data_IF_950007752902
#
_entry.id   IF_950007752902
#
_cell.length_a   1.000
_cell.length_b   1.000
_cell.length_c   1.000
_cell.angle_alpha   90.00
_cell.angle_beta   90.00
_cell.angle_gamma   90.00
#
_symmetry.space_group_name_H-M   'P 1'
#
loop_
_entity.id
_entity.type
_entity.pdbx_description
1 polymer ?
#
# COMPACT_ATOMS: atom_id res chain seq x y z
N UNK A 1 -21.56 56.75 -5.65
CA UNK A 1 -22.69 55.05 -6.56
C UNK A 1 -21.36 54.44 -7.49
N UNK A 2 -20.16 55.43 -7.84
CA UNK A 2 -19.02 54.81 -8.11
C UNK A 2 -18.13 53.90 -7.56
N UNK A 3 -17.76 54.40 -6.46
CA UNK A 3 -17.04 53.68 -5.40
C UNK A 3 -17.87 52.58 -5.20
N UNK A 4 -19.10 51.99 -4.79
CA UNK A 4 -19.68 50.87 -4.70
C UNK A 4 -19.64 49.54 -5.52
N UNK A 5 -19.50 50.15 -7.17
CA UNK A 5 -18.98 49.68 -8.21
C UNK A 5 -17.89 48.92 -8.30
N UNK A 6 -16.60 49.67 -7.65
CA UNK A 6 -15.24 49.40 -7.53
C UNK A 6 -15.57 48.24 -6.79
N UNK A 7 -15.71 48.96 -5.60
CA UNK A 7 -15.48 47.80 -4.04
C UNK A 7 -16.10 46.24 -4.58
N UNK A 8 -17.24 46.21 -5.80
CA UNK A 8 -18.09 45.11 -6.06
C UNK A 8 -16.96 44.17 -7.00
N UNK A 9 -17.29 45.02 -8.28
CA UNK A 9 -15.73 44.39 -8.47
C UNK A 9 -14.68 43.40 -8.40
N UNK A 10 -14.15 44.30 -7.32
CA UNK A 10 -12.65 43.85 -6.55
C UNK A 10 -13.14 42.85 -5.76
N UNK A 11 -14.08 42.84 -4.41
CA UNK A 11 -14.83 41.59 -4.19
C UNK A 11 -15.01 40.38 -4.85
N UNK A 12 -15.11 40.41 -6.44
CA UNK A 12 -16.07 39.37 -7.50
C UNK A 12 -14.51 38.60 -7.96
N UNK A 13 -13.77 39.81 -8.53
CA UNK A 13 -11.81 39.69 -8.53
C UNK A 13 -11.38 38.42 -7.36
N UNK A 14 -11.59 39.01 -6.50
CA UNK A 14 -10.43 38.54 -4.82
C UNK A 14 -11.48 36.95 -4.82
N UNK A 15 -12.88 36.73 -4.71
CA UNK A 15 -13.74 36.06 -4.34
C UNK A 15 -13.01 34.92 -6.11
N UNK A 16 -13.41 34.91 -6.93
CA UNK A 16 -13.12 34.34 -8.49
C UNK A 16 -11.14 33.45 -7.87
N UNK A 17 -10.17 35.00 -7.32
CA UNK A 17 -8.80 34.50 -7.36
C UNK A 17 -8.96 32.99 -5.94
N UNK A 18 -9.48 33.80 -5.19
CA UNK A 18 -9.82 32.56 -3.92
C UNK A 18 -10.16 31.09 -4.23
N UNK A 19 -11.51 31.35 -4.99
CA UNK A 19 -11.65 29.81 -6.16
C UNK A 19 -10.79 29.03 -6.42
N UNK A 20 -10.15 29.78 -7.04
CA UNK A 20 -9.00 29.18 -8.09
C UNK A 20 -8.23 28.44 -7.65
N UNK A 21 -7.09 29.67 -6.58
CA UNK A 21 -6.31 28.92 -5.20
C UNK A 21 -6.71 27.64 -4.66
N UNK A 22 -7.94 27.81 -4.33
CA UNK A 22 -8.90 26.46 -3.64
C UNK A 22 -8.84 25.31 -4.50
N UNK A 23 -9.16 25.95 -5.62
CA UNK A 23 -9.54 24.41 -6.66
C UNK A 23 -7.74 23.89 -7.08
N UNK A 24 -6.63 24.80 -7.54
CA UNK A 24 -5.54 24.34 -7.64
C UNK A 24 -5.05 23.67 -6.28
N UNK A 25 -5.20 23.84 -5.46
CA UNK A 25 -4.67 23.55 -3.78
C UNK A 25 -5.26 22.23 -3.89
N UNK A 26 -6.45 22.22 -4.64
CA UNK A 26 -7.06 20.40 -3.97
C UNK A 26 -6.85 19.72 -5.43
N UNK A 27 -6.02 19.99 -6.43
CA UNK A 27 -5.58 19.40 -7.78
C UNK A 27 -3.80 19.09 -7.88
N UNK A 28 -3.07 20.50 -6.80
CA UNK A 28 -1.91 20.70 -7.01
C UNK A 28 -1.00 19.40 -6.01
N UNK A 29 -1.93 19.12 -4.98
CA UNK A 29 -1.23 18.68 -3.49
C UNK A 29 -0.14 19.46 -3.01
N UNK A 30 -0.71 20.79 -2.65
CA UNK A 30 0.30 21.38 -2.42
C UNK A 30 1.20 21.10 -0.86
N UNK A 31 0.95 20.66 -0.06
CA UNK A 31 1.64 20.20 1.06
C UNK A 31 2.20 18.65 0.90
N UNK A 32 2.21 18.49 -0.18
CA UNK A 32 2.88 17.08 -0.56
C UNK A 32 1.77 15.68 -0.72
N UNK A 33 0.77 15.83 0.13
CA UNK A 33 0.31 14.46 0.47
C UNK A 33 -1.04 14.60 0.20
N UNK A 34 -1.38 13.52 -0.53
CA UNK A 34 -2.72 12.48 -1.07
C UNK A 34 -3.36 11.97 -0.47
N UNK A 35 -4.56 12.20 0.26
CA UNK A 35 -5.14 10.95 1.04
C UNK A 35 -6.77 10.75 0.00
N UNK A 36 -6.61 9.07 -0.47
CA UNK A 36 -7.78 8.57 -0.98
C UNK A 36 -7.95 7.57 -0.07
N UNK A 37 -9.43 7.41 0.10
CA UNK A 37 -9.98 5.98 0.61
C UNK A 37 -11.43 5.49 -0.02
N UNK A 38 -11.57 4.22 -0.15
CA UNK A 38 -12.52 4.02 -1.21
C UNK A 38 -12.89 2.44 -0.02
N UNK A 39 -14.56 3.04 0.56
CA UNK A 39 -15.36 1.72 1.17
C UNK A 39 -15.93 1.15 0.88
N UNK A 40 -16.20 0.73 -0.82
CA UNK A 40 -16.87 0.05 -1.17
C UNK A 40 -18.50 0.40 -1.58
N UNK A 41 -18.97 1.22 -0.41
CA UNK A 41 -20.37 1.80 -0.46
C UNK A 41 -20.78 2.71 -1.81
N UNK A 42 -19.57 3.34 -1.84
CA UNK A 42 -19.78 4.54 -3.16
C UNK A 42 -18.80 4.27 -4.33
N UNK A 43 -18.95 4.42 -5.24
CA UNK A 43 -18.36 4.59 -6.39
C UNK A 43 -17.17 5.78 -6.35
N UNK A 44 -15.86 5.19 -5.85
CA UNK A 44 -14.54 5.67 -5.78
C UNK A 44 -13.88 6.54 -7.90
N UNK A 45 -14.01 7.84 -7.80
CA UNK A 45 -13.04 8.35 -8.66
C UNK A 45 -11.90 8.10 -8.81
N UNK A 46 -11.16 7.71 -7.53
CA UNK A 46 -9.64 7.63 -7.53
C UNK A 46 -9.21 5.80 -7.15
N UNK A 47 -9.88 5.30 -6.23
CA UNK A 47 -9.50 4.03 -6.65
C UNK A 47 -10.65 3.16 -7.30
N UNK A 48 -10.06 2.52 -8.31
CA UNK A 48 -10.92 1.43 -8.88
C UNK A 48 -11.48 0.54 -8.47
N UNK A 49 -12.76 -0.56 -8.37
CA UNK A 49 -12.93 -1.72 -7.27
C UNK A 49 -11.71 -2.30 -8.61
N UNK A 50 -11.84 -3.61 -7.27
CA UNK A 50 -11.15 -5.29 -6.99
C UNK A 50 -11.71 -5.58 -8.29
N UNK A 51 -10.71 -6.25 -9.54
CA UNK A 51 -10.72 -6.94 -10.55
C UNK A 51 -9.45 -8.31 -10.63
N UNK A 52 -9.85 -8.89 -11.59
CA UNK A 52 -10.77 -9.26 -12.53
C UNK A 52 -12.05 -9.80 -11.73
N UNK A 53 -13.35 -9.55 -12.89
CA UNK A 53 -14.83 -9.76 -12.19
C UNK A 53 -14.96 -11.21 -11.76
N UNK A 54 -13.99 -12.43 -12.68
CA UNK A 54 -14.94 -13.99 -12.52
C UNK A 54 -13.39 -13.99 -10.95
N UNK A 55 -12.48 -13.07 -10.46
CA UNK A 55 -12.04 -13.46 -9.13
C UNK A 55 -12.69 -12.87 -8.42
N UNK A 56 -13.46 -11.88 -8.35
CA UNK A 56 -13.86 -10.74 -7.29
C UNK A 56 -15.58 -11.00 -7.03
N UNK A 57 -16.27 -10.68 -5.55
CA UNK A 57 -17.74 -10.85 -5.92
C UNK A 57 -17.92 -9.00 -6.11
N UNK A 58 -19.17 -9.24 -6.63
CA UNK A 58 -20.16 -7.81 -6.28
C UNK A 58 -19.65 -6.93 -5.00
N UNK A 59 -20.37 -5.55 -4.94
CA UNK A 59 -20.11 -5.26 -3.56
C UNK A 59 -21.47 -5.59 -2.86
N UNK A 60 -21.22 -6.26 -1.86
CA UNK A 60 -22.19 -6.72 -0.81
C UNK A 60 -22.35 -5.72 0.53
N UNK A 61 -23.19 -6.06 1.21
CA UNK A 61 -23.88 -4.91 2.27
C UNK A 61 -24.45 -6.18 3.65
N UNK A 62 -23.67 -5.57 4.55
CA UNK A 62 -23.94 -6.46 5.97
C UNK A 62 -24.24 -5.11 6.93
N UNK A 63 -25.17 -4.79 7.62
CA UNK A 63 -25.44 -3.93 9.03
C UNK A 63 -24.99 -3.24 8.83
N UNK A 64 -24.52 -2.30 8.05
CA UNK A 64 -23.92 -1.26 7.31
C UNK A 64 -22.63 -1.34 6.96
N UNK A 65 -21.90 -2.12 6.87
CA UNK A 65 -20.44 -2.29 5.89
C UNK A 65 -20.94 -2.46 5.10
N UNK A 66 -20.12 -2.37 3.74
CA UNK A 66 -20.12 -2.20 2.73
C UNK A 66 -18.42 -3.38 2.12
N UNK A 67 -18.16 -4.34 1.07
CA UNK A 67 -17.25 -4.92 1.41
C UNK A 67 -17.40 -5.77 -0.13
N UNK A 68 -16.01 -6.21 -0.82
CA UNK A 68 -16.31 -6.92 -1.76
C UNK A 68 -15.13 -8.01 -1.41
N UNK A 69 -15.80 -9.34 -2.21
CA UNK A 69 -15.01 -10.84 -1.61
C UNK A 69 -14.15 -11.00 -2.43
N UNK A 70 -12.93 -11.45 -2.36
CA UNK A 70 -12.32 -12.05 -3.33
C UNK A 70 -12.18 -13.75 -2.89
N UNK A 71 -12.56 -14.59 -4.42
CA UNK A 71 -12.65 -15.94 -4.34
C UNK A 71 -11.74 -17.33 -4.82
N UNK A 72 -10.46 -16.03 -5.89
CA UNK A 72 -9.86 -16.50 -6.38
C UNK A 72 -8.22 -15.32 -6.37
N UNK A 73 -7.39 -16.03 -6.35
CA UNK A 73 -6.56 -14.94 -6.34
C UNK A 73 -5.61 -15.07 -8.15
N UNK A 74 -5.12 -13.98 -8.06
CA UNK A 74 -4.58 -12.76 -7.57
C UNK A 74 -5.78 -11.86 -8.18
N UNK A 75 -6.26 -10.82 -7.17
CA UNK A 75 -6.95 -9.77 -7.32
C UNK A 75 -5.95 -8.43 -7.19
N UNK A 76 -6.94 -7.48 -7.72
CA UNK A 76 -5.85 -6.32 -8.57
C UNK A 76 -7.25 -5.41 -7.67
N UNK A 77 -6.22 -4.20 -7.86
CA UNK A 77 -7.07 -2.45 -8.04
C UNK A 77 -6.45 -1.77 -8.67
N UNK A 78 -6.57 -0.67 -9.17
CA UNK A 78 -5.84 1.06 -9.65
C UNK A 78 -6.50 2.03 -8.96
N UNK A 79 -5.10 2.44 -8.49
CA UNK A 79 -5.43 3.97 -7.67
C UNK A 79 -4.78 5.00 -9.12
N UNK A 80 -6.17 6.19 -10.02
CA UNK A 80 -5.83 6.76 -10.12
C UNK A 80 -5.26 8.42 -9.47
N UNK A 81 -3.83 8.75 -10.28
CA UNK A 81 -2.87 9.25 -9.02
C UNK A 81 -2.66 10.64 -10.41
N UNK A 82 -2.85 12.02 -9.62
CA UNK A 82 -2.67 13.36 -10.93
C UNK A 82 -1.30 13.34 -11.24
N UNK A 83 -0.17 12.51 -10.44
CA UNK A 83 1.38 12.86 -10.64
C UNK A 83 1.91 11.91 -10.01
N UNK A 84 3.47 12.18 -10.25
CA UNK A 84 4.19 11.43 -9.05
C UNK A 84 4.10 11.31 -7.94
N UNK A 85 4.52 10.90 -6.85
CA UNK A 85 5.01 10.61 -5.83
C UNK A 85 6.11 9.87 -5.45
N UNK A 86 6.72 10.26 -4.32
CA UNK A 86 8.04 9.10 -3.73
C UNK A 86 7.49 7.82 -2.90
N UNK A 87 6.46 8.05 -2.38
CA UNK A 87 5.67 7.23 -1.14
C UNK A 87 4.63 6.60 -1.15
N UNK A 88 3.76 5.69 -1.38
CA UNK A 88 2.31 5.18 -0.77
C UNK A 88 2.03 4.29 0.50
N UNK A 89 1.68 5.00 1.44
CA UNK A 89 0.86 3.99 2.75
C UNK A 89 -0.40 3.83 1.97
N UNK A 90 -0.57 2.61 2.30
CA UNK A 90 -1.69 1.54 2.04
C UNK A 90 -2.09 1.33 2.80
N UNK A 91 -3.36 1.75 3.82
CA UNK A 91 -4.08 0.77 4.81
C UNK A 91 -5.13 -0.05 4.16
N UNK A 92 -5.28 -1.08 4.66
CA UNK A 92 -6.42 -2.26 4.17
C UNK A 92 -7.01 -2.37 5.03
N UNK A 93 -8.35 -2.63 5.51
CA UNK A 93 -9.27 -3.22 6.39
C UNK A 93 -9.75 -4.71 5.37
N UNK A 94 -9.65 -5.53 6.04
CA UNK A 94 -10.02 -6.62 5.28
C UNK A 94 -10.80 -7.43 7.08
N UNK A 95 -11.51 -8.89 6.19
CA UNK A 95 -11.26 -9.62 6.89
C UNK A 95 -10.76 -11.67 6.64
N UNK A 96 -10.15 -12.37 7.29
CA UNK A 96 -9.04 -13.17 6.22
C UNK A 96 -9.22 -14.40 6.87
N UNK A 97 -10.54 -15.07 7.55
CA UNK A 97 -10.37 -16.14 8.11
C UNK A 97 -9.94 -17.20 8.04
N UNK A 98 -9.34 -17.60 6.93
CA UNK A 98 -8.94 -19.00 6.30
C UNK A 98 -7.07 -19.02 5.67
N UNK A 99 -6.42 -18.06 5.12
CA UNK A 99 -5.32 -18.15 4.29
C UNK A 99 -4.38 -18.05 5.67
N UNK A 100 -3.05 -18.36 5.22
CA UNK A 100 -2.12 -18.24 6.28
C UNK A 100 -1.41 -16.86 5.54
N UNK A 101 -1.13 -16.38 4.61
CA UNK A 101 -0.53 -15.73 3.54
C UNK A 101 -1.48 -14.22 3.28
N UNK A 102 -1.86 -13.14 3.68
CA UNK A 102 -1.70 -12.39 3.37
C UNK A 102 -1.22 -11.05 2.72
N UNK A 103 -1.12 -10.50 1.20
CA UNK A 103 0.25 -10.10 0.66
C UNK A 103 -0.63 -8.57 -0.23
N UNK A 104 0.58 -7.59 0.03
CA UNK A 104 -0.24 -5.97 -0.84
C UNK A 104 0.97 -5.98 -1.47
N UNK A 105 0.89 -5.88 -2.95
CA UNK A 105 2.18 -5.77 -3.77
C UNK A 105 1.72 -4.63 -4.40
N UNK A 106 2.79 -3.63 -5.31
CA UNK A 106 2.99 -2.62 -5.91
C UNK A 106 3.58 -2.91 -7.38
N UNK A 107 2.96 -2.63 -8.21
CA UNK A 107 3.07 -3.40 -9.69
C UNK A 107 3.99 -2.42 -9.95
N UNK A 108 5.72 -2.43 -10.85
CA UNK A 108 6.58 -2.01 -11.54
C UNK A 108 5.90 -1.67 -12.84
N UNK A 109 6.41 -0.24 -13.65
CA UNK A 109 6.10 -0.20 -14.90
C UNK A 109 6.05 -1.04 -15.69
N UNK A 110 4.74 -1.11 -16.83
CA UNK A 110 4.95 -2.29 -17.55
C UNK A 110 5.85 -1.98 -18.71
N UNK A 111 7.46 -2.66 -18.65
CA UNK A 111 8.47 -2.40 -20.31
C UNK A 111 7.79 -3.93 -20.96
N UNK A 112 8.28 -3.48 -22.52
CA UNK A 112 8.07 -4.64 -23.17
C UNK A 112 9.13 -5.08 -23.23
N UNK A 113 9.43 -6.96 -22.93
CA UNK A 113 8.34 -7.30 -23.23
C UNK A 113 7.09 -7.56 -21.60
N UNK A 114 5.98 -7.12 -21.62
CA UNK A 114 5.16 -7.01 -20.57
C UNK A 114 5.67 -7.88 -19.58
N UNK A 115 5.83 -7.56 -18.55
CA UNK A 115 6.70 -8.26 -17.11
C UNK A 115 6.19 -7.45 -15.99
N UNK A 116 5.23 -8.71 -15.58
CA UNK A 116 4.34 -8.84 -14.45
C UNK A 116 5.40 -8.80 -12.84
N UNK A 117 6.07 -7.59 -12.59
CA UNK A 117 6.73 -7.45 -11.32
C UNK A 117 6.08 -6.82 -10.52
N UNK A 118 5.97 -7.40 -9.37
CA UNK A 118 5.27 -6.98 -8.56
C UNK A 118 6.50 -6.82 -6.92
N UNK A 119 6.23 -5.55 -6.12
CA UNK A 119 7.00 -5.65 -4.63
C UNK A 119 5.93 -5.86 -3.60
N UNK A 120 6.03 -6.76 -3.16
CA UNK A 120 4.77 -7.58 -2.31
C UNK A 120 5.86 -7.32 -0.68
N UNK A 121 4.66 -7.11 -0.02
CA UNK A 121 4.61 -6.27 1.50
C UNK A 121 3.19 -7.70 2.35
N UNK A 122 3.78 -8.27 3.04
CA UNK A 122 2.69 -8.66 3.77
C UNK A 122 1.88 -8.00 4.77
N UNK A 123 0.38 -8.28 4.45
CA UNK A 123 -0.68 -7.75 5.30
C UNK A 123 -0.75 -8.57 6.20
N UNK A 124 -0.55 -10.22 5.76
CA UNK A 124 -1.15 -10.71 7.50
C UNK A 124 -0.06 -11.97 7.21
N UNK A 125 0.68 -12.88 7.97
CA UNK A 125 0.71 -13.62 8.14
C UNK A 125 0.83 -14.46 9.74
N UNK A 126 -0.77 -15.37 9.57
CA UNK A 126 -0.90 -16.06 10.80
C UNK A 126 -0.12 -17.16 11.15
N UNK A 127 1.14 -17.62 10.40
CA UNK A 127 1.61 -18.84 10.91
C UNK A 127 3.11 -18.02 11.80
N UNK A 128 3.06 -16.78 11.42
CA UNK A 128 4.05 -15.74 12.39
C UNK A 128 3.12 -15.18 13.62
N UNK A 129 2.16 -14.63 13.26
CA UNK A 129 1.20 -14.45 14.61
C UNK A 129 0.80 -15.98 15.83
N UNK A 130 0.68 -16.84 14.95
CA UNK A 130 0.12 -17.70 16.00
C UNK A 130 1.54 -18.46 16.89
N UNK A 131 3.07 -17.66 16.75
CA UNK A 131 4.28 -18.26 16.85
C UNK A 131 4.43 -17.49 18.57
N UNK A 132 4.74 -18.67 19.72
CA UNK A 132 5.49 -18.42 21.05
C UNK A 132 6.55 -18.43 21.29
N UNK A 133 7.45 -17.36 20.11
CA UNK A 133 8.82 -17.17 20.04
C UNK A 133 8.45 -16.27 21.02
N UNK A 134 10.19 -15.79 21.50
CA UNK A 134 9.92 -14.37 22.27
C UNK A 134 10.37 -12.96 20.34
N UNK A 135 9.43 -12.14 20.70
CA UNK A 135 9.18 -11.17 19.81
C UNK A 135 9.57 -10.32 20.19
N UNK A 136 10.44 -9.14 19.80
CA UNK A 136 10.81 -7.85 19.44
C UNK A 136 10.34 -6.88 17.92
N UNK A 137 9.35 -5.95 18.05
CA UNK A 137 9.31 -5.33 17.37
C UNK A 137 9.76 -3.79 17.28
N UNK A 138 10.17 -3.19 16.56
CA UNK A 138 10.93 -1.95 16.00
C UNK A 138 10.72 -1.33 14.58
N UNK A 139 10.51 -0.42 14.28
CA UNK A 139 10.17 0.57 13.04
C UNK A 139 9.49 -0.35 12.00
N UNK A 140 8.85 -1.00 12.36
CA UNK A 140 7.91 -2.18 11.17
C UNK A 140 9.11 -3.40 10.84
N UNK A 141 9.65 -3.44 11.52
CA UNK A 141 10.69 -4.68 11.45
C UNK A 141 10.56 -5.76 12.63
N UNK A 142 10.20 -7.07 12.54
CA UNK A 142 10.13 -8.06 13.44
C UNK A 142 11.18 -9.13 13.84
N UNK A 143 11.44 -9.24 15.05
CA UNK A 143 12.13 -10.53 14.95
C UNK A 143 11.52 -11.43 16.34
N UNK A 144 11.51 -12.88 15.66
CA UNK A 144 11.09 -13.91 16.26
C UNK A 144 12.30 -14.53 17.17
N UNK A 145 12.87 -15.02 18.07
CA UNK A 145 13.63 -16.00 18.58
C UNK A 145 13.28 -16.88 19.53
N UNK A 146 13.46 -17.95 19.02
CA UNK A 146 12.89 -19.12 19.31
C UNK A 146 13.44 -19.13 21.47
N UNK A 147 14.87 -18.86 21.43
CA UNK A 147 15.76 -18.11 22.77
C UNK A 147 15.96 -16.96 22.86
N UNK A 148 15.74 -16.29 23.99
CA UNK A 148 16.05 -15.15 24.09
C UNK A 148 17.64 -14.82 24.38
N UNK A 149 18.19 -13.99 23.23
CA UNK A 149 19.59 -14.16 23.36
C UNK A 149 19.74 -12.75 22.91
N UNK A 150 18.82 -11.68 22.19
CA UNK A 150 18.90 -10.45 21.73
C UNK A 150 18.03 -9.53 22.20
N UNK A 151 18.42 -8.36 22.93
CA UNK A 151 17.20 -7.38 23.31
C UNK A 151 16.74 -6.10 22.47
N UNK A 152 16.93 -6.02 21.51
CA UNK A 152 17.21 -5.45 19.96
C UNK A 152 17.59 -6.11 18.77
N UNK A 153 16.55 -5.47 17.76
CA UNK A 153 16.95 -5.59 16.02
C UNK A 153 18.20 -5.86 15.94
N UNK A 154 18.85 -4.63 16.30
CA UNK A 154 20.42 -3.81 15.84
C UNK A 154 21.17 -4.97 16.37
N UNK A 155 21.01 -5.50 17.96
CA UNK A 155 22.22 -6.09 18.35
C UNK A 155 21.97 -7.50 17.26
N UNK A 156 20.95 -7.95 17.04
CA UNK A 156 20.91 -9.08 15.95
C UNK A 156 21.36 -9.06 14.73
N UNK A 157 21.35 -7.54 13.72
CA UNK A 157 21.34 -7.15 12.86
C UNK A 157 23.01 -7.01 12.58
N UNK A 158 23.69 -6.85 13.69
CA UNK A 158 24.96 -6.43 13.66
C UNK A 158 25.89 -7.84 14.13
N UNK A 159 25.15 -8.83 14.65
CA UNK A 159 25.77 -10.29 15.69
C UNK A 159 25.04 -11.15 14.35
N UNK A 160 24.45 -11.44 13.29
CA UNK A 160 23.83 -12.29 12.91
C UNK A 160 24.38 -13.83 13.60
N UNK A 161 24.36 -14.48 14.22
CA UNK A 161 24.33 -15.81 14.87
C UNK A 161 25.24 -16.78 13.45
N UNK A 162 26.22 -16.91 13.21
CA UNK A 162 26.57 -17.84 12.39
C UNK A 162 26.55 -19.55 12.48
N UNK A 163 26.40 -19.65 13.97
CA UNK A 163 26.01 -21.39 14.62
C UNK A 163 24.31 -21.58 14.80
N UNK A 164 23.81 -20.90 14.26
CA UNK A 164 22.24 -20.77 13.92
C UNK A 164 21.60 -20.96 12.92
N UNK A 165 20.46 -21.28 12.54
CA UNK A 165 19.61 -20.68 11.43
C UNK A 165 18.63 -19.21 11.46
N UNK A 166 18.44 -18.60 10.50
CA UNK A 166 17.64 -17.24 10.41
C UNK A 166 16.89 -17.42 9.04
N UNK A 167 15.58 -16.96 9.34
CA UNK A 167 15.03 -17.34 8.48
C UNK A 167 14.75 -15.68 8.09
N UNK A 168 14.55 -15.28 6.61
CA UNK A 168 14.05 -13.92 6.02
C UNK A 168 12.78 -13.58 6.00
N UNK A 169 12.53 -12.82 5.84
CA UNK A 169 10.66 -12.99 5.32
C UNK A 169 11.25 -11.32 5.09
N UNK A 170 10.91 -10.93 3.63
CA UNK A 170 10.72 -9.61 3.19
C UNK A 170 11.31 -8.87 3.74
N UNK A 171 12.60 -9.36 4.35
CA UNK A 171 14.25 -7.94 4.94
C UNK A 171 15.46 -8.97 3.58
N UNK A 172 16.42 -7.96 3.98
CA UNK A 172 16.89 -8.01 2.92
C UNK A 172 18.43 -7.32 4.05
N UNK A 173 19.52 -8.10 4.62
CA UNK A 173 20.37 -8.17 5.30
C UNK A 173 21.64 -7.46 4.30
N UNK A 174 22.25 -6.49 4.76
CA UNK A 174 23.86 -5.93 4.04
C UNK A 174 24.62 -7.08 3.88
N UNK A 175 25.24 -7.65 2.66
CA UNK A 175 25.88 -8.63 2.94
C UNK A 175 27.17 -8.87 3.36
N UNK A 176 27.70 -7.53 4.54
CA UNK A 176 28.64 -7.66 5.31
C UNK A 176 28.60 -8.30 6.64
N UNK A 177 26.97 -8.02 7.23
CA UNK A 177 26.03 -8.60 8.35
C UNK A 177 26.36 -9.91 8.33
N UNK A 178 26.65 -10.79 7.02
CA UNK A 178 26.77 -11.83 7.41
C UNK A 178 27.67 -13.05 7.13
N UNK A 179 28.47 -13.55 8.30
CA UNK A 179 29.55 -14.60 7.81
C UNK A 179 29.76 -15.66 7.32
N UNK A 180 28.49 -16.12 7.45
CA UNK A 180 28.05 -17.23 6.73
C UNK A 180 26.38 -17.37 5.90
N UNK A 181 26.69 -17.34 4.83
CA UNK A 181 25.29 -17.32 4.06
C UNK A 181 24.41 -18.48 3.81
N UNK A 182 24.93 -19.25 4.40
CA UNK A 182 24.15 -21.07 4.28
C UNK A 182 23.10 -20.94 5.35
N UNK A 183 23.61 -19.55 6.86
CA UNK A 183 22.81 -19.48 7.77
C UNK A 183 21.80 -19.06 7.30
N UNK A 184 21.47 -18.26 7.03
CA UNK A 184 20.41 -17.49 6.42
C UNK A 184 19.72 -18.14 5.38
N UNK A 185 18.65 -18.28 5.67
CA UNK A 185 17.58 -19.29 4.34
C UNK A 185 16.04 -17.47 4.09
N UNK A 186 16.15 -17.66 3.33
CA UNK A 186 14.36 -16.59 2.68
C UNK A 186 12.86 -17.77 3.23
N UNK A 187 12.74 -16.99 3.93
CA UNK A 187 11.01 -18.16 4.69
C UNK A 187 10.52 -17.67 3.19
N UNK A 188 9.66 -18.85 3.09
CA UNK A 188 8.36 -19.64 2.86
C UNK A 188 7.44 -19.97 3.08
N UNK A 189 6.38 -20.36 2.87
CA UNK A 189 5.20 -21.46 3.59
C UNK A 189 5.48 -22.98 3.55
N UNK A 190 6.54 -23.17 3.01
CA UNK A 190 7.29 -24.62 2.98
C UNK A 190 8.61 -24.46 4.13
N UNK A 191 8.60 -23.26 4.10
CA UNK A 191 10.32 -23.78 5.01
C UNK A 191 9.61 -24.32 6.39
N UNK A 192 10.36 -25.15 6.93
CA UNK A 192 10.41 -25.90 7.89
C UNK A 192 10.99 -25.46 9.35
N UNK A 193 9.92 -24.83 10.33
CA UNK A 193 9.97 -23.85 11.15
C UNK A 193 10.95 -24.57 12.43
N UNK A 194 10.97 -26.08 12.53
CA UNK A 194 11.80 -26.91 13.16
C UNK A 194 13.31 -26.56 13.37
N UNK A 195 13.59 -25.75 12.21
CA UNK A 195 15.37 -25.84 11.59
C UNK A 195 15.40 -24.53 11.72
N UNK A 196 14.74 -23.60 12.17
CA UNK A 196 14.85 -22.38 12.29
C UNK A 196 14.78 -21.63 13.34
N UNK A 197 15.91 -20.87 13.98
CA UNK A 197 16.23 -20.54 15.03
C UNK A 197 15.66 -18.77 15.82
N UNK A 198 16.14 -17.84 14.12
CA UNK A 198 15.17 -17.26 14.44
C UNK A 198 14.33 -16.79 13.17
N UNK A 199 13.72 -15.82 13.13
CA UNK A 199 12.75 -14.99 11.91
C UNK A 199 13.12 -13.67 11.81
N UNK A 200 13.54 -12.82 11.10
CA UNK A 200 13.13 -11.61 11.02
C UNK A 200 13.07 -11.30 9.67
N UNK A 201 11.35 -10.20 9.93
CA UNK A 201 10.88 -9.83 8.80
C UNK A 201 10.25 -8.42 8.91
N UNK A 202 10.03 -7.80 7.47
CA UNK A 202 9.63 -6.55 7.15
C UNK A 202 7.90 -6.83 7.60
N UNK A 203 7.20 -6.77 8.98
CA UNK A 203 6.06 -7.30 9.51
C UNK A 203 5.35 -6.35 10.53
N UNK A 204 4.07 -6.49 10.24
CA UNK A 204 3.89 -5.57 11.67
C UNK A 204 2.22 -6.64 11.88
N UNK A 205 1.58 -7.03 13.32
CA UNK A 205 0.99 -7.48 13.22
C UNK A 205 -0.43 -7.13 13.11
N UNK A 206 -1.65 -7.55 12.56
CA UNK A 206 -2.94 -6.44 12.01
C UNK A 206 -3.49 -6.37 13.74
N UNK A 207 -3.84 -5.20 13.33
CA UNK A 207 -4.88 -4.73 14.70
C UNK A 207 -6.34 -4.80 14.43
N UNK A 208 -7.10 -5.51 15.27
CA UNK A 208 -8.43 -6.06 15.08
C UNK A 208 -9.22 -4.57 15.05
N UNK A 209 -10.25 -4.08 13.87
CA UNK A 209 -11.14 -3.54 14.04
C UNK A 209 -12.41 -3.82 14.20
N UNK A 210 -12.77 -3.16 15.87
CA UNK A 210 -14.21 -3.42 16.66
C UNK A 210 -14.87 -2.63 15.46
N UNK A 211 -16.05 -4.07 14.41
CA UNK A 211 -16.68 -3.56 13.58
C UNK A 211 -18.10 -3.38 15.34
N UNK A 212 -19.22 -2.67 14.59
CA UNK A 212 -20.42 -2.44 14.71
C UNK A 212 -20.90 -3.49 14.42
N UNK A 213 -21.07 -4.28 13.42
CA UNK A 213 -21.78 -5.35 12.76
C UNK A 213 -21.90 -6.18 13.78
N UNK A 214 -23.32 -7.45 13.64
CA UNK A 214 -23.67 -8.03 14.99
C UNK A 214 -23.05 -9.10 13.80
N UNK A 215 -22.37 -9.21 12.58
CA UNK A 215 -21.76 -10.34 12.40
C UNK A 215 -20.63 -10.84 12.99
N UNK A 216 -20.30 -12.09 13.08
CA UNK A 216 -19.22 -13.02 13.72
C UNK A 216 -18.10 -12.21 12.71
N UNK A 217 -17.98 -11.50 11.60
CA UNK A 217 -17.04 -11.40 11.28
C UNK A 217 -16.02 -10.57 12.14
N UNK A 218 -14.56 -11.39 11.88
CA UNK A 218 -13.88 -9.80 12.48
C UNK A 218 -12.68 -9.42 11.48
N UNK A 219 -12.88 -8.42 11.87
CA UNK A 219 -12.35 -7.24 10.84
C UNK A 219 -10.85 -6.88 11.38
N UNK A 220 -10.15 -6.73 10.49
CA UNK A 220 -8.53 -6.12 11.04
C UNK A 220 -8.09 -5.08 10.17
N UNK A 221 -6.72 -4.68 10.49
CA UNK A 221 -6.51 -3.64 9.25
C UNK A 221 -5.05 -3.60 9.68
N UNK A 222 -4.24 -3.22 8.52
CA UNK A 222 -2.86 -3.35 8.40
C UNK A 222 -2.50 -2.27 6.89
N UNK A 223 -1.10 -1.79 7.66
CA UNK A 223 -0.89 -0.86 6.78
C UNK A 223 0.45 -1.05 6.12
N UNK A 224 0.79 -0.65 5.22
CA UNK A 224 2.14 -0.98 4.62
C UNK A 224 2.57 -0.22 3.32
N UNK A 225 4.19 0.44 3.46
CA UNK A 225 4.62 1.04 2.72
C UNK A 225 5.59 0.70 1.49
N UNK A 226 5.01 1.75 0.44
CA UNK A 226 5.79 1.64 -0.73
C UNK A 226 6.67 2.83 -1.25
N UNK A 227 8.00 2.24 -1.72
CA UNK A 227 8.73 3.37 -2.20
C UNK A 227 7.85 3.65 -3.54
N UNK A 228 7.67 4.95 -4.30
CA UNK A 228 7.19 5.00 -5.48
C UNK A 228 7.94 6.26 -6.35
N UNK A 229 7.70 5.81 -7.23
CA UNK A 229 8.42 6.53 -8.15
C UNK A 229 8.32 6.16 -10.11
N UNK A 230 8.14 7.18 -10.96
CA UNK A 230 7.58 6.47 -12.43
C UNK A 230 8.28 5.57 -12.80
N UNK A 231 9.00 5.01 -12.44
CA UNK A 231 8.76 3.49 -12.74
C UNK A 231 7.69 2.79 -11.68
N UNK A 232 6.64 2.63 -11.19
CA UNK A 232 5.41 2.38 -10.83
C UNK A 232 4.34 2.71 -11.37
N UNK A 233 4.67 3.56 -12.40
CA UNK A 233 3.35 4.62 -13.04
C UNK A 233 3.05 4.31 -14.23
N UNK A 234 1.64 3.74 -13.96
CA UNK A 234 1.32 2.87 -15.46
C UNK A 234 -0.17 3.78 -15.84
N UNK A 235 0.09 4.44 -17.12
CA UNK A 235 -0.71 5.50 -17.37
C UNK A 235 -1.17 6.17 -16.60
N UNK A 236 -0.74 7.01 -15.76
CA UNK A 236 -1.23 7.63 -15.01
C UNK A 236 -2.38 6.86 -13.34
N UNK A 237 -1.90 5.76 -13.19
CA UNK A 237 -2.38 4.59 -12.46
C UNK A 237 -0.95 4.10 -11.42
N UNK A 238 -1.25 3.97 -10.18
CA UNK A 238 -0.62 2.71 -9.49
C UNK A 238 -1.72 1.62 -9.62
N UNK A 239 -0.68 0.86 -9.69
CA UNK A 239 -1.56 -0.83 -10.07
C UNK A 239 -0.87 -1.84 -8.34
N UNK A 240 -1.96 -1.96 -8.14
CA UNK A 240 -2.01 -3.28 -6.90
C UNK A 240 -2.13 -4.34 -6.91
N UNK A 241 -1.47 -5.35 -6.21
CA UNK A 241 -1.85 -6.82 -6.49
C UNK A 241 -2.55 -7.02 -4.91
N UNK A 242 -3.61 -7.91 -4.60
CA UNK A 242 -3.85 -8.74 -3.63
C UNK A 242 -3.48 -10.10 -3.69
N UNK A 243 -2.42 -10.90 -3.14
CA UNK A 243 -2.18 -11.94 -3.22
C UNK A 243 -2.28 -12.49 -1.87
N UNK A 244 -2.65 -14.17 -2.21
CA UNK A 244 -2.62 -15.23 -0.79
C UNK A 244 -3.08 -16.43 -1.65
N UNK A 245 -1.84 -17.29 -1.60
CA UNK A 245 -1.45 -18.39 -2.18
C UNK A 245 -2.37 -19.15 -2.28
N UNK A 246 -3.32 -19.47 -1.45
CA UNK A 246 -3.82 -20.90 -1.10
C UNK A 246 -5.18 -20.35 -1.13
N UNK A 247 -5.60 -19.48 -1.69
CA UNK A 247 -6.81 -19.03 -1.47
C UNK A 247 -7.80 -20.09 -3.09
N UNK A 248 -7.10 -19.81 -3.58
CA UNK A 248 -7.64 -20.49 -4.80
C UNK A 248 -7.50 -21.89 -5.02
N UNK A 249 -7.33 -22.58 -3.96
CA UNK A 249 -7.28 -24.02 -3.45
C UNK A 249 -8.93 -24.57 -2.24
N UNK A 250 -8.87 -23.04 -1.88
CA UNK A 250 -9.75 -23.63 -0.26
C UNK A 250 -10.63 -23.33 0.02
N UNK A 251 -11.05 -22.76 -1.42
CA UNK A 251 -13.42 -22.45 -1.27
C UNK A 251 -13.03 -21.17 -0.06
N UNK A 252 -11.98 -20.77 0.74
CA UNK A 252 -12.73 -19.89 1.44
C UNK A 252 -12.54 -18.60 0.38
N UNK A 253 -12.96 -17.34 1.14
CA UNK A 253 -13.03 -15.75 0.54
C UNK A 253 -12.33 -14.91 1.46
N UNK A 254 -11.79 -13.87 1.06
CA UNK A 254 -11.28 -12.50 1.60
C UNK A 254 -12.27 -11.60 1.62
N UNK A 255 -12.60 -11.10 2.41
CA UNK A 255 -13.49 -9.72 2.41
C UNK A 255 -12.94 -8.13 2.61
N UNK A 256 -12.79 -7.52 1.54
CA UNK A 256 -12.14 -5.92 1.64
C UNK A 256 -13.54 -5.29 2.19
N UNK A 257 -13.15 -4.40 3.24
CA UNK A 257 -14.48 -3.31 3.24
C UNK A 257 -13.56 -1.48 3.36
N UNK A 258 -12.33 -1.69 3.27
CA UNK A 258 -12.15 -0.84 3.22
C UNK A 258 -10.10 -0.28 2.53
N UNK A 259 -9.98 0.25 1.53
CA UNK A 259 -8.58 0.96 0.93
C UNK A 259 -8.37 2.32 1.28
N UNK A 260 -7.43 2.13 2.11
CA UNK A 260 -7.06 3.85 2.21
C UNK A 260 -5.37 3.67 1.95
N UNK A 261 -4.99 4.91 1.12
CA UNK A 261 -3.82 5.49 0.42
C UNK A 261 -3.51 7.07 0.68
N UNK A 262 -2.21 7.01 1.55
CA UNK A 262 -1.75 8.26 1.66
C UNK A 262 -0.02 8.19 0.57
N UNK A 263 -0.45 8.89 -0.27
CA UNK A 263 0.75 9.38 -1.29
C UNK A 263 1.47 10.71 -0.62
N UNK A 264 2.68 10.10 -0.62
CA UNK A 264 4.03 11.02 0.38
C UNK A 264 4.62 12.29 -0.76
N UNK A 265 4.81 13.23 -0.69
CA UNK A 265 5.85 13.32 -1.96
C UNK A 265 6.75 14.32 -1.00
N UNK A 266 8.02 15.27 -1.24
CA UNK A 266 8.50 16.37 -0.67
C UNK A 266 7.85 17.57 -1.12
N UNK A 267 7.80 18.19 -0.18
CA UNK A 267 6.91 19.66 -0.41
C UNK A 267 7.56 20.27 -1.74
N UNK A 268 7.01 20.90 -2.60
CA UNK A 268 7.50 21.56 -3.88
C UNK A 268 7.75 23.20 -3.59
N UNK A 269 8.99 23.49 -4.12
CA UNK A 269 9.09 24.72 -4.25
C UNK A 269 8.41 25.09 -5.69
N UNK A 270 8.18 27.05 -5.11
CA UNK A 270 7.40 26.94 -6.05
C UNK A 270 7.74 27.62 -7.22
N UNK A 271 9.19 27.06 -7.98
CA UNK A 271 9.40 27.19 -8.57
C UNK A 271 9.21 25.83 -9.36
N UNK A 272 9.27 24.70 -8.80
CA UNK A 272 9.48 23.57 -9.37
C UNK A 272 7.63 23.45 -10.05
N UNK A 273 6.88 23.76 -9.03
CA UNK A 273 5.46 23.84 -9.42
C UNK A 273 5.27 24.78 -10.76
N UNK A 274 5.48 26.28 -10.91
CA UNK A 274 5.74 26.63 -12.46
C UNK A 274 6.02 25.64 -13.15
N UNK A 275 7.50 25.13 -12.79
CA UNK A 275 8.01 24.21 -14.14
C UNK A 275 7.00 23.24 -14.80
N UNK A 276 6.11 22.31 -13.64
CA UNK A 276 5.29 21.01 -13.57
C UNK A 276 3.90 21.64 -14.42
N UNK A 277 2.86 22.64 -14.04
CA UNK A 277 2.10 23.25 -14.48
C UNK A 277 2.75 23.75 -16.13
N UNK A 278 3.58 24.12 -16.75
CA UNK A 278 4.16 24.74 -18.08
C UNK A 278 4.00 23.79 -18.53
N UNK A 279 4.78 22.33 -18.00
CA UNK A 279 5.36 21.24 -18.55
C UNK A 279 3.39 20.52 -19.00
N UNK A 280 2.77 20.02 -17.47
CA UNK A 280 1.33 20.16 -17.85
C UNK A 280 0.88 20.92 -18.96
N UNK A 281 0.58 22.00 -19.59
CA UNK A 281 0.00 22.40 -20.64
C UNK A 281 0.70 22.51 -21.75
N UNK A 282 2.30 22.62 -21.76
CA UNK A 282 2.69 21.77 -22.97
C UNK A 282 2.22 20.76 -23.65
N UNK A 283 2.33 19.04 -22.47
CA UNK A 283 2.07 17.99 -22.87
C UNK A 283 0.95 17.93 -23.30
N UNK A 284 -0.22 19.16 -22.93
CA UNK A 284 -1.59 18.71 -23.48
C UNK A 284 -1.92 19.18 -24.51
N UNK A 285 -1.46 20.72 -24.66
CA UNK A 285 -1.01 20.80 -26.16
C UNK A 285 -0.76 19.98 -27.25
N UNK A 286 0.83 19.25 -27.35
CA UNK A 286 1.01 18.87 -27.92
C UNK A 286 0.56 17.37 -28.51
N UNK A 287 -0.35 16.77 -27.48
CA UNK A 287 -0.93 15.26 -27.45
C UNK A 287 -2.36 15.87 -28.55
N UNK A 288 -2.94 17.58 -28.47
CA UNK A 288 -3.83 17.61 -29.66
C UNK A 288 -3.17 17.62 -31.03
N UNK A 289 -2.15 17.99 -31.22
CA UNK A 289 -1.67 18.48 -32.30
C UNK A 289 -1.27 17.04 -33.48
N UNK A 290 -0.46 16.11 -32.39
CA UNK A 290 -0.92 14.53 -33.08
C UNK A 290 -2.12 13.90 -33.88
N UNK A 291 -3.23 14.44 -32.55
CA UNK A 291 -4.30 13.50 -33.42
C UNK A 291 -5.27 14.05 -34.31
N UNK A 292 -4.48 15.20 -35.16
CA UNK A 292 -5.43 15.84 -36.43
C UNK A 292 -3.90 15.98 -37.69
#
# INVERSE_FOLDING_TARGET
>A
MRHILYIYRTLLVVAFLLLLAWLLNKNVVIDGQLFISHDFCDSSNFIFGLYPENRVGGVEYDNRDCFQRIFVEPAYFKVKVPRTFSQAKVKIVYANPDQDLFELGLMKKKEFPLDWRFTLKPLENKIFNNLNWELIVKQGVSLWQKQKRFAAIYEFVNNVPDDQKTATFHYQFSPEAIKDSTKVIAWNLETNLDYVDYIIAQYQVPEVVVSQSLTETIWQENSVEFLVGGEHMNDNHLEFILSAPSLTHSRHEIKIKRVEIELIRPATNWSDFFNDLKNYFLRKISNVRNKF
#
